data_IF_124506925589
#
_entry.id   IF_124506925589
#
_cell.length_a   1.000
_cell.length_b   1.000
_cell.length_c   1.000
_cell.angle_alpha   90.00
_cell.angle_beta   90.00
_cell.angle_gamma   90.00
#
_symmetry.space_group_name_H-M   'P 1'
#
loop_
_entity.id
_entity.type
_entity.pdbx_description
1 polymer ?
#
# COMPACT_ATOMS: atom_id res chain seq x y z
N UNK A 1 -17.30 -11.45 7.31
CA UNK A 1 -17.79 -10.20 6.72
C UNK A 1 -18.57 -10.47 5.60
N UNK A 2 -19.77 -9.50 5.39
CA UNK A 2 -20.13 -9.20 3.51
C UNK A 2 -19.28 -8.54 2.75
N UNK A 3 -20.03 -8.67 1.76
CA UNK A 3 -18.70 -8.48 0.40
C UNK A 3 -18.36 -7.07 0.62
N UNK A 4 -19.48 -5.92 0.60
CA UNK A 4 -19.28 -4.71 0.33
C UNK A 4 -17.84 -4.43 1.72
N UNK A 5 -17.68 -4.65 3.01
CA UNK A 5 -16.89 -4.47 4.05
C UNK A 5 -15.89 -4.90 3.58
N UNK A 6 -15.60 -6.14 2.86
CA UNK A 6 -14.10 -6.16 1.84
C UNK A 6 -13.50 -5.42 1.10
N UNK A 7 -14.39 -4.87 -0.01
CA UNK A 7 -14.45 -4.07 -0.70
C UNK A 7 -13.76 -2.58 -0.38
N UNK A 8 -14.44 -2.25 0.97
CA UNK A 8 -14.19 -0.87 1.40
C UNK A 8 -13.06 -0.98 2.26
N UNK A 9 -12.50 -2.22 2.90
CA UNK A 9 -11.39 -2.31 3.74
C UNK A 9 -10.37 -2.47 2.23
N UNK A 10 -10.58 -2.93 1.46
CA UNK A 10 -9.09 -2.84 0.63
C UNK A 10 -8.77 -1.24 -0.25
N UNK A 11 -10.23 -0.71 -0.22
CA UNK A 11 -10.31 0.55 -1.06
C UNK A 11 -9.74 1.63 0.17
N UNK A 12 -9.63 1.32 1.36
CA UNK A 12 -9.43 2.30 2.58
C UNK A 12 -7.76 2.06 2.59
N UNK A 13 -7.01 0.76 2.70
CA UNK A 13 -5.72 0.34 2.66
C UNK A 13 -5.05 0.83 0.93
N UNK A 14 -6.01 0.76 -0.43
CA UNK A 14 -5.08 1.76 -1.55
C UNK A 14 -5.15 3.27 -1.37
N UNK A 15 -6.21 3.73 -0.72
CA UNK A 15 -6.11 5.09 -0.09
C UNK A 15 -4.84 6.04 0.38
N UNK A 16 -4.57 4.61 1.87
CA UNK A 16 -3.53 5.07 2.32
C UNK A 16 -2.27 4.75 1.71
N UNK A 17 -2.09 3.54 0.99
CA UNK A 17 -0.89 3.85 0.05
C UNK A 17 -0.53 5.03 -0.65
N UNK A 18 -1.46 5.07 -1.89
CA UNK A 18 -1.48 6.71 -2.54
C UNK A 18 -1.40 7.91 -1.54
N UNK A 19 -1.72 7.96 0.06
CA UNK A 19 -1.25 8.95 0.57
C UNK A 19 0.21 9.14 0.96
N UNK A 20 0.55 7.81 1.62
CA UNK A 20 2.04 7.38 2.11
C UNK A 20 2.72 7.80 0.81
N UNK A 21 2.43 7.40 -0.41
CA UNK A 21 3.43 7.61 -1.50
C UNK A 21 3.69 9.21 -1.83
N UNK A 22 2.55 9.76 -1.52
CA UNK A 22 2.35 11.51 -2.25
C UNK A 22 3.35 12.17 -1.28
N UNK A 23 3.76 11.77 0.08
CA UNK A 23 4.68 12.25 1.12
C UNK A 23 5.60 12.14 0.49
N UNK A 24 5.72 10.60 0.47
CA UNK A 24 7.21 9.79 0.20
C UNK A 24 7.85 10.73 -1.37
N UNK A 25 7.24 10.98 -1.91
CA UNK A 25 7.30 11.36 -3.57
C UNK A 25 7.81 12.97 -3.64
N UNK A 26 7.08 13.54 -2.58
CA UNK A 26 7.16 14.95 -2.25
C UNK A 26 8.82 15.49 -1.20
N UNK A 27 8.88 14.63 -0.71
CA UNK A 27 10.16 14.36 0.40
C UNK A 27 11.32 13.63 -0.06
N UNK A 28 11.51 12.78 -0.92
CA UNK A 28 12.66 12.22 -1.34
C UNK A 28 12.51 12.59 -2.79
N UNK A 29 12.35 13.80 -3.31
CA UNK A 29 12.50 14.46 -4.75
C UNK A 29 12.14 13.40 -5.74
N UNK A 30 11.01 12.83 -5.56
CA UNK A 30 10.50 11.87 -6.51
C UNK A 30 11.00 10.40 -7.01
N UNK A 31 11.35 9.97 -5.75
CA UNK A 31 11.01 8.44 -5.59
C UNK A 31 9.86 8.21 -4.65
N UNK A 32 9.61 7.03 -4.80
CA UNK A 32 8.01 6.08 -4.21
C UNK A 32 8.64 5.26 -3.13
N UNK A 33 7.53 5.35 -2.09
CA UNK A 33 7.24 3.89 -1.14
C UNK A 33 6.83 3.14 -1.31
N UNK A 34 5.67 2.69 -2.80
CA UNK A 34 5.32 1.48 -3.04
C UNK A 34 5.26 1.32 -4.63
N UNK A 35 5.47 2.83 -5.36
CA UNK A 35 5.86 2.61 -6.74
C UNK A 35 7.39 1.84 -7.38
N UNK A 36 7.63 0.39 -6.90
CA UNK A 36 8.80 -0.42 -7.36
C UNK A 36 9.21 -0.26 -8.59
N UNK A 37 8.34 -0.38 -9.68
CA UNK A 37 8.95 0.36 -10.99
C UNK A 37 9.48 1.29 -11.43
N UNK A 38 8.56 2.64 -10.76
CA UNK A 38 9.71 3.97 -11.01
C UNK A 38 10.55 3.34 -10.42
N UNK A 39 10.80 2.90 -9.20
CA UNK A 39 12.06 3.23 -8.39
C UNK A 39 13.25 2.46 -9.14
N UNK A 40 12.90 1.55 -9.39
CA UNK A 40 13.73 0.38 -10.61
C UNK A 40 13.68 1.12 -11.93
N UNK A 41 13.29 2.13 -12.67
CA UNK A 41 14.02 2.89 -13.42
C UNK A 41 14.63 4.10 -13.13
N UNK A 42 14.30 4.33 -12.02
CA UNK A 42 15.25 5.78 -11.25
C UNK A 42 16.60 5.20 -11.02
N UNK A 43 16.40 4.08 -10.22
CA UNK A 43 17.80 3.11 -10.16
C UNK A 43 18.72 2.84 -11.37
N UNK A 44 18.07 2.15 -12.82
CA UNK A 44 18.56 2.02 -14.00
C UNK A 44 19.08 3.53 -14.71
N UNK A 45 18.14 4.53 -14.56
CA UNK A 45 18.76 5.39 -15.18
C UNK A 45 19.88 6.19 -14.38
N UNK A 46 20.38 6.22 -12.67
CA UNK A 46 21.18 6.43 -12.24
C UNK A 46 22.49 5.74 -12.29
N UNK A 47 22.24 4.39 -12.48
CA UNK A 47 23.57 3.36 -13.15
C UNK A 47 24.01 3.65 -14.44
N UNK A 48 23.05 3.90 -15.22
CA UNK A 48 23.48 4.78 -16.44
C UNK A 48 24.24 5.41 -16.75
N UNK A 49 23.73 6.39 -16.00
CA UNK A 49 24.37 7.60 -16.35
C UNK A 49 25.77 7.72 -15.26
N UNK A 50 26.21 6.49 -14.66
CA UNK A 50 27.25 6.46 -13.34
C UNK A 50 27.65 6.98 -12.11
N UNK A 51 26.26 7.50 -12.00
CA UNK A 51 25.75 8.25 -10.60
C UNK A 51 25.26 7.49 -9.49
N UNK A 52 26.28 7.03 -9.26
CA UNK A 52 26.12 5.19 -8.15
C UNK A 52 25.32 5.78 -6.75
N UNK A 53 25.46 7.57 -6.56
CA UNK A 53 25.02 7.45 -5.06
C UNK A 53 23.30 8.26 -5.63
N UNK A 54 22.99 8.32 -6.57
CA UNK A 54 21.85 8.42 -6.59
C UNK A 54 20.96 7.05 -6.52
N UNK A 55 21.99 6.33 -7.29
CA UNK A 55 21.27 5.33 -7.08
C UNK A 55 20.98 4.06 -5.90
N UNK A 56 21.61 4.45 -4.97
CA UNK A 56 21.79 4.00 -3.44
C UNK A 56 20.07 3.69 -3.24
N UNK A 57 19.64 5.39 -2.85
CA UNK A 57 18.07 5.21 -2.36
C UNK A 57 17.20 4.29 -2.81
N UNK A 58 17.15 4.51 -4.46
CA UNK A 58 15.95 3.41 -5.07
C UNK A 58 16.14 2.09 -5.17
N UNK A 59 17.58 1.63 -4.95
CA UNK A 59 17.82 0.52 -4.88
C UNK A 59 17.39 -0.57 -2.82
N UNK A 60 17.61 0.77 -2.09
CA UNK A 60 17.76 0.39 -0.67
C UNK A 60 15.68 0.14 -0.73
N UNK A 61 15.04 1.51 -1.43
CA UNK A 61 13.63 1.11 -0.99
C UNK A 61 13.08 0.00 -1.58
N UNK A 62 13.85 -0.36 -2.92
CA UNK A 62 13.25 -2.06 -3.38
C UNK A 62 13.54 -2.86 -2.56
N UNK A 63 14.61 -2.62 -1.96
CA UNK A 63 15.48 -4.46 -0.83
C UNK A 63 13.90 -4.08 0.25
N UNK A 64 13.91 -2.73 0.85
CA UNK A 64 12.87 -2.50 2.12
C UNK A 64 11.57 -3.43 1.42
N UNK A 65 10.83 -2.55 0.44
CA UNK A 65 9.46 -2.91 0.11
C UNK A 65 10.00 -5.38 0.05
N UNK A 66 10.56 -5.18 -0.72
CA UNK A 66 11.11 -6.53 -1.19
C UNK A 66 11.05 -7.34 0.37
N UNK A 67 11.77 -6.98 1.52
CA UNK A 67 11.41 -7.70 2.67
C UNK A 67 10.38 -7.59 3.08
N UNK A 68 9.42 -5.97 3.24
CA UNK A 68 8.45 -5.71 3.84
C UNK A 68 7.44 -7.13 3.47
N UNK A 69 7.52 -7.57 2.04
CA UNK A 69 6.70 -8.49 0.91
C UNK A 69 6.30 -9.83 1.85
N UNK A 70 8.02 -10.31 1.95
CA UNK A 70 8.87 -11.39 2.74
C UNK A 70 8.17 -11.36 3.66
N UNK A 71 8.29 -10.58 5.05
CA UNK A 71 7.55 -10.50 5.83
C UNK A 71 5.85 -10.89 5.36
N UNK A 72 5.02 -10.11 5.40
CA UNK A 72 3.94 -10.38 5.27
C UNK A 72 3.45 -11.32 4.71
N UNK A 73 4.09 -11.98 3.25
CA UNK A 73 4.10 -13.06 3.10
C UNK A 73 3.96 -14.36 3.93
N UNK A 74 5.28 -14.27 4.81
CA UNK A 74 5.49 -15.04 5.82
C UNK A 74 4.62 -15.23 7.05
N UNK A 75 3.96 -13.82 7.72
CA UNK A 75 2.91 -13.74 8.04
C UNK A 75 1.61 -14.13 7.87
N UNK A 76 1.46 -13.93 6.57
CA UNK A 76 0.31 -14.65 6.08
C UNK A 76 0.22 -16.40 6.15
N UNK A 77 1.21 -17.06 6.29
CA UNK A 77 1.80 -18.81 5.86
C UNK A 77 1.98 -18.88 7.03
N UNK A 78 2.35 -18.29 8.27
CA UNK A 78 2.89 -18.61 9.29
C UNK A 78 1.85 -18.55 10.55
N UNK A 79 1.29 -17.66 10.15
CA UNK A 79 -0.06 -17.24 11.54
C UNK A 79 -1.12 -17.98 11.20
N UNK A 80 -1.69 -18.37 12.25
CA UNK A 80 -3.00 -19.09 12.35
C UNK A 80 -3.84 -18.20 11.67
N UNK A 81 -4.70 -18.63 10.30
CA UNK A 81 -5.85 -17.99 9.10
C UNK A 81 -6.33 -16.66 9.99
N UNK A 82 -6.95 -16.72 11.10
CA UNK A 82 -8.05 -15.97 11.81
C UNK A 82 -6.83 -14.42 12.46
N UNK A 83 -5.51 -14.42 12.57
CA UNK A 83 -4.77 -13.74 13.29
C UNK A 83 -3.66 -13.12 11.89
N UNK A 84 -3.67 -13.68 10.83
CA UNK A 84 -2.98 -13.03 9.73
C UNK A 84 -3.66 -11.67 9.30
N UNK A 85 -4.54 -11.51 9.07
CA UNK A 85 -4.62 -9.97 8.63
C UNK A 85 -4.42 -8.51 9.67
N UNK A 86 -5.11 -9.13 10.93
CA UNK A 86 -4.49 -8.40 12.20
C UNK A 86 -2.75 -8.09 12.56
N UNK A 87 -2.01 -9.09 12.16
CA UNK A 87 -1.03 -9.52 12.48
C UNK A 87 -0.02 -8.72 11.42
N UNK A 88 -0.70 -8.82 9.96
CA UNK A 88 0.05 -8.07 9.51
C UNK A 88 -0.12 -6.36 9.43
N UNK A 89 -1.72 -6.23 9.80
CA UNK A 89 -2.09 -4.49 9.89
C UNK A 89 -1.04 -3.77 11.25
N UNK A 90 -0.80 -4.75 12.20
CA UNK A 90 -0.29 -4.38 13.43
C UNK A 90 1.32 -4.21 12.85
N UNK A 91 2.20 -5.24 12.06
CA UNK A 91 3.59 -5.03 11.99
C UNK A 91 3.28 -3.43 10.95
N UNK A 92 2.13 -3.25 9.94
CA UNK A 92 2.79 -2.38 9.08
C UNK A 92 2.00 -0.61 9.78
N UNK A 93 1.83 -0.73 11.26
CA UNK A 93 1.12 0.50 11.85
C UNK A 93 2.54 0.59 13.05
N UNK A 94 3.14 -0.60 12.90
CA UNK A 94 4.81 -0.95 13.79
C UNK A 94 5.73 -0.01 12.94
N UNK A 95 5.36 -0.14 11.47
CA UNK A 95 6.56 0.00 10.51
C UNK A 95 6.17 1.75 10.44
N UNK A 96 5.12 2.34 9.96
CA UNK A 96 4.92 3.58 9.68
C UNK A 96 5.07 4.20 11.28
N UNK A 97 4.55 3.85 12.37
CA UNK A 97 5.09 4.57 13.36
C UNK A 97 6.50 4.58 13.59
N UNK A 98 7.80 3.72 13.36
CA UNK A 98 8.53 4.03 13.43
C UNK A 98 9.58 4.88 12.15
N UNK A 99 8.87 4.95 10.82
CA UNK A 99 8.49 6.14 10.01
C UNK A 99 8.58 7.44 10.52
N UNK A 100 7.37 7.48 11.26
CA UNK A 100 7.19 8.80 12.24
C UNK A 100 8.07 9.14 13.04
N UNK A 101 8.44 8.22 13.52
CA UNK A 101 9.63 8.61 15.10
C UNK A 101 11.02 9.10 14.30
N UNK A 102 11.03 7.97 13.18
CA UNK A 102 12.49 8.37 12.62
C UNK A 102 12.89 9.56 11.66
N UNK A 103 11.71 10.28 11.22
CA UNK A 103 11.52 11.08 10.53
C UNK A 103 11.70 12.67 11.57
N UNK A 104 11.04 12.69 13.32
CA UNK A 104 11.46 13.94 14.04
C UNK A 104 12.41 13.65 14.81
N UNK A 105 13.37 12.85 14.61
CA UNK A 105 14.58 12.57 15.21
C UNK A 105 15.51 13.04 14.17
N UNK A 106 15.57 13.67 13.33
CA UNK A 106 16.01 14.30 12.28
C UNK A 106 17.24 13.28 11.58
N UNK A 107 16.95 11.99 11.99
CA UNK A 107 17.62 10.81 10.85
C UNK A 107 17.63 11.05 9.51
N UNK A 108 18.37 10.38 8.81
CA UNK A 108 18.72 10.99 7.72
C UNK A 108 17.46 10.75 6.44
N UNK A 109 16.70 11.52 6.06
CA UNK A 109 15.65 11.33 5.57
C UNK A 109 15.26 10.18 4.41
N UNK A 110 15.78 9.51 3.99
CA UNK A 110 16.04 7.84 3.26
C UNK A 110 15.30 6.99 4.76
N UNK A 111 15.86 6.77 6.06
CA UNK A 111 15.77 5.93 7.10
C UNK A 111 13.77 5.84 7.05
N UNK A 112 13.37 7.23 7.57
CA UNK A 112 11.56 7.26 7.51
C UNK A 112 11.00 6.57 6.38
N UNK A 113 11.68 6.85 4.79
CA UNK A 113 11.50 6.09 3.33
C UNK A 113 11.47 4.76 3.47
N UNK A 114 12.62 4.05 4.50
CA UNK A 114 12.55 2.74 4.31
C UNK A 114 11.68 2.05 4.68
N UNK A 115 10.88 2.63 6.13
CA UNK A 115 10.04 1.87 6.76
C UNK A 115 9.15 2.35 6.08
N UNK A 116 8.82 3.48 5.36
CA UNK A 116 7.30 3.18 4.74
C UNK A 116 7.48 2.02 3.61
N UNK A 117 8.37 2.15 3.06
CA UNK A 117 8.37 1.27 1.72
C UNK A 117 8.28 -0.64 2.57
N UNK A 118 9.08 -0.95 3.85
CA UNK A 118 9.05 -1.94 4.02
C UNK A 118 7.10 -2.26 4.80
N UNK A 119 6.22 -1.00 4.86
CA UNK A 119 5.44 -0.95 5.16
C UNK A 119 3.97 -1.51 4.07
N UNK A 120 4.64 -0.86 2.88
CA UNK A 120 4.06 -0.93 1.92
C UNK A 120 4.05 -2.29 1.18
N UNK A 121 5.22 -2.67 0.90
CA UNK A 121 5.47 -4.34 0.89
C UNK A 121 4.67 -5.08 1.80
N UNK A 122 4.73 -4.85 3.19
CA UNK A 122 4.05 -5.47 3.79
C UNK A 122 2.44 -5.87 3.52
N UNK A 123 1.64 -4.37 3.62
CA UNK A 123 0.39 -4.15 3.19
C UNK A 123 0.01 -5.23 2.33
N UNK A 124 0.65 -5.06 0.60
CA UNK A 124 0.35 -6.24 -0.32
C UNK A 124 0.29 -7.46 -0.08
N UNK A 125 0.65 -8.46 1.29
CA UNK A 125 0.29 -9.50 1.67
C UNK A 125 -1.60 -9.90 2.12
N UNK A 126 -2.48 -8.34 2.78
CA UNK A 126 -3.52 -8.36 2.70
C UNK A 126 -3.79 -8.27 1.86
N UNK A 127 -3.76 -7.30 0.68
CA UNK A 127 -4.54 -7.16 -0.21
C UNK A 127 -4.61 -8.18 -1.36
N UNK A 128 -3.90 -9.32 -1.63
CA UNK A 128 -3.80 -10.41 -2.04
C UNK A 128 -4.46 -11.59 -1.91
N UNK A 129 -5.04 -11.38 -0.83
CA UNK A 129 -6.05 -12.08 -0.30
C UNK A 129 -7.64 -11.85 -0.42
N UNK A 130 -7.84 -10.33 -0.95
CA UNK A 130 -9.20 -9.74 -1.06
C UNK A 130 -9.67 -10.26 -2.63
N UNK A 131 -10.73 -10.93 -2.35
CA UNK A 131 -11.65 -11.27 -3.29
C UNK A 131 -12.27 -10.60 -4.22
N UNK A 132 -11.24 -10.25 -5.69
CA UNK A 132 -12.57 -8.74 -6.13
C UNK A 132 -11.59 -8.01 -6.55
N UNK A 133 -10.54 -7.96 -5.80
CA UNK A 133 -8.86 -7.16 -5.93
C UNK A 133 -8.21 -7.94 -6.99
N UNK A 134 -7.73 -7.70 -7.98
CA UNK A 134 -6.78 -8.49 -8.79
C UNK A 134 -5.62 -8.26 -7.82
N UNK A 135 -4.66 -9.22 -7.97
CA UNK A 135 -3.18 -8.81 -6.56
C UNK A 135 -2.76 -7.61 -6.47
N UNK A 136 -2.45 -6.80 -5.39
CA UNK A 136 -1.94 -5.56 -4.59
C UNK A 136 -1.95 -4.67 -5.31
N UNK A 137 -2.28 -3.55 -4.63
CA UNK A 137 -2.22 -1.81 -4.36
C UNK A 137 -1.57 -1.63 -5.37
N UNK A 138 0.23 -1.89 -4.89
CA UNK A 138 1.18 -1.52 -5.98
C UNK A 138 0.82 -1.79 -8.25
N UNK A 139 -0.03 -2.65 -8.16
CA UNK A 139 -0.97 -2.97 -9.45
C UNK A 139 -1.81 -1.84 -9.99
N UNK A 140 -1.92 -0.66 -8.97
CA UNK A 140 -2.52 0.50 -10.04
C UNK A 140 -2.46 0.61 -11.37
N UNK A 141 -1.20 0.78 -11.75
CA UNK A 141 -0.93 0.62 -13.63
C UNK A 141 -2.30 -0.74 -14.20
N UNK A 142 -2.23 -1.72 -13.54
CA UNK A 142 -3.30 -2.99 -13.78
C UNK A 142 -4.61 -2.95 -13.58
N UNK A 143 -5.10 -2.41 -12.14
CA UNK A 143 -6.53 -1.97 -12.34
C UNK A 143 -6.91 -0.04 -13.48
N UNK A 144 -6.10 0.37 -13.70
CA UNK A 144 -6.10 1.49 -14.89
C UNK A 144 -6.31 1.08 -16.27
N UNK A 145 -5.59 -0.50 -16.22
CA UNK A 145 -5.62 -0.83 -17.65
C UNK A 145 -6.51 -1.46 -17.52
N UNK A 146 -7.03 -2.17 -16.58
CA UNK A 146 -8.32 -3.42 -16.60
C UNK A 146 -9.43 -2.30 -16.88
N UNK A 147 -9.66 -1.39 -16.43
CA UNK A 147 -10.75 -0.25 -16.07
C UNK A 147 -10.98 0.20 -17.45
N UNK A 148 -10.31 0.46 -18.78
CA UNK A 148 -10.36 0.58 -19.68
C UNK A 148 -10.55 -0.72 -20.39
N UNK A 149 -10.45 -1.70 -20.35
CA UNK A 149 -10.18 -2.81 -21.01
C UNK A 149 -11.69 -3.29 -21.10
N UNK A 150 -12.04 -3.15 -19.09
CA UNK A 150 -13.64 -3.16 -19.28
C UNK A 150 -14.87 -2.32 -19.57
N UNK A 151 -14.19 -1.14 -19.73
CA UNK A 151 -14.99 -0.15 -20.15
C UNK A 151 -15.40 -0.60 -21.93
N UNK A 152 -14.50 -0.34 -22.62
CA UNK A 152 -13.98 -1.18 -24.43
C UNK A 152 -15.17 -2.32 -24.26
N UNK A 153 -15.27 -3.19 -23.58
CA UNK A 153 -16.11 -4.45 -23.37
C UNK A 153 -17.72 -4.21 -23.15
N UNK A 154 -17.88 -3.66 -22.36
CA UNK A 154 -18.85 -2.90 -22.00
C UNK A 154 -19.93 -2.48 -22.96
N UNK A 155 -18.89 -0.72 -23.62
CA UNK A 155 -19.40 -0.31 -24.77
C UNK A 155 -19.59 -1.26 -26.13
N UNK A 156 -18.92 -2.58 -25.91
CA UNK A 156 -18.87 -3.43 -27.39
C UNK A 156 -20.27 -4.56 -26.99
N UNK A 157 -21.36 -4.13 -26.05
CA UNK A 157 -21.97 -4.91 -25.46
C UNK A 157 -21.62 -6.52 -25.24
N UNK A 158 -20.13 -6.43 -24.79
CA UNK A 158 -19.42 -8.29 -24.86
C UNK A 158 -19.39 -8.12 -23.46
N UNK A 159 -19.28 -7.05 -22.39
CA UNK A 159 -19.07 -6.66 -21.12
C UNK A 159 -20.49 -6.86 -19.76
N UNK A 160 -20.44 -6.74 -18.64
CA UNK A 160 -21.67 -6.45 -18.09
C UNK A 160 -21.54 -4.87 -17.72
N UNK A 161 -22.68 -3.82 -18.13
CA UNK A 161 -22.64 -2.83 -18.05
C UNK A 161 -21.98 -1.91 -17.03
N UNK A 162 -21.49 -2.42 -15.80
CA UNK A 162 -21.07 -1.61 -14.43
C UNK A 162 -19.39 -2.81 -14.40
N UNK A 163 -19.01 -3.66 -14.73
CA UNK A 163 -18.08 -4.33 -14.66
C UNK A 163 -16.33 -3.71 -14.55
N UNK A 164 -16.66 -2.48 -14.64
CA UNK A 164 -15.12 -2.07 -15.00
C UNK A 164 -16.00 -1.19 -13.64
N UNK A 165 -16.23 -1.59 -12.91
CA UNK A 165 -16.31 -0.41 -11.68
C UNK A 165 -15.67 -0.40 -10.59
N UNK A 166 -15.38 -1.71 -10.50
CA UNK A 166 -14.06 -2.01 -8.82
C UNK A 166 -12.77 -1.60 -9.75
N UNK A 167 -12.12 -1.50 -10.24
CA UNK A 167 -10.92 -1.38 -11.33
C UNK A 167 -11.19 0.17 -11.17
N UNK A 168 -11.96 0.69 -11.68
CA UNK A 168 -11.77 2.44 -11.61
C UNK A 168 -12.05 2.85 -10.07
N UNK A 169 -12.62 2.59 -8.75
CA UNK A 169 -12.82 2.62 -8.15
C UNK A 169 -11.21 2.10 -7.35
N UNK A 170 -10.51 1.19 -7.54
CA UNK A 170 -9.24 1.29 -7.00
C UNK A 170 -8.02 1.95 -7.50
N UNK A 171 -8.32 2.68 -8.60
CA UNK A 171 -7.47 3.78 -9.20
C UNK A 171 -8.11 4.66 -8.37
N UNK A 172 -9.33 5.02 -8.46
CA UNK A 172 -9.57 6.41 -7.57
C UNK A 172 -9.24 6.42 -6.27
N UNK A 173 -8.95 5.73 -5.61
CA UNK A 173 -9.14 5.70 -4.08
C UNK A 173 -7.42 6.31 -4.31
N UNK A 174 -6.39 5.05 -4.83
CA UNK A 174 -5.20 5.93 -4.78
C UNK A 174 -5.12 7.32 -5.35
N UNK A 175 -5.77 7.74 -6.27
CA UNK A 175 -5.47 8.87 -6.38
C UNK A 175 -5.96 10.20 -5.36
N UNK A 176 -7.38 9.56 -4.47
CA UNK A 176 -8.05 10.52 -3.87
C UNK A 176 -7.02 10.52 -2.42
N UNK A 177 -6.35 9.36 -2.17
CA UNK A 177 -5.34 8.79 -1.42
C UNK A 177 -4.22 9.57 -1.56
N UNK A 178 -3.99 10.02 -2.66
CA UNK A 178 -2.48 10.66 -3.01
C UNK A 178 -2.77 12.66 -2.79
N UNK A 179 -3.91 12.76 -2.77
CA UNK A 179 -4.57 14.38 -3.06
C UNK A 179 -4.39 14.76 -1.67
N UNK A 180 -5.15 13.50 -0.65
CA UNK A 180 -5.66 14.07 -0.04
C UNK A 180 -3.36 14.00 1.10
N UNK A 181 -2.90 12.78 0.60
CA UNK A 181 -1.70 13.27 1.30
C UNK A 181 -0.83 14.03 0.81
N UNK A 182 -0.98 14.64 -0.19
CA UNK A 182 -0.25 16.30 -0.88
C UNK A 182 -1.03 17.43 0.16
N UNK A 183 -2.14 17.20 0.51
CA UNK A 183 -3.10 18.46 1.23
C UNK A 183 -2.58 18.16 2.57
N UNK A 184 -2.57 17.30 3.30
CA UNK A 184 -2.29 16.87 4.73
C UNK A 184 -0.48 17.22 4.54
N UNK A 185 0.32 16.86 4.02
CA UNK A 185 1.55 17.17 3.87
C UNK A 185 1.46 19.07 3.89
N UNK A 186 0.78 19.54 2.78
CA UNK A 186 0.74 21.17 2.52
C UNK A 186 0.53 21.86 4.19
N UNK A 187 0.01 20.98 5.18
CA UNK A 187 -0.61 21.95 6.11
C UNK A 187 0.32 21.31 7.48
N UNK A 188 0.84 19.72 7.21
CA UNK A 188 1.27 19.26 8.70
C UNK A 188 2.90 18.72 8.32
N UNK A 189 3.32 19.00 7.33
CA UNK A 189 4.53 18.54 6.60
C UNK A 189 4.49 16.90 7.04
N UNK A 190 5.53 16.61 8.07
CA UNK A 190 5.75 15.28 8.04
C UNK A 190 4.70 14.52 9.30
N UNK A 191 4.04 15.79 9.97
CA UNK A 191 3.47 15.32 10.66
C UNK A 191 2.26 14.05 10.31
N UNK A 192 1.75 14.58 8.87
CA UNK A 192 0.94 13.94 8.36
C UNK A 192 0.73 12.54 8.17
N UNK A 193 1.91 12.09 8.38
CA UNK A 193 2.25 10.62 8.68
C UNK A 193 1.53 10.04 9.95
N UNK A 194 1.47 10.38 10.92
CA UNK A 194 0.05 10.27 12.27
C UNK A 194 -1.20 9.98 11.31
N UNK A 195 -1.46 10.38 10.51
CA UNK A 195 -2.99 10.21 9.95
C UNK A 195 -2.81 8.60 9.29
N UNK A 196 -2.21 8.36 8.68
CA UNK A 196 -2.15 6.54 8.20
C UNK A 196 -1.79 5.46 9.06
N UNK A 197 -1.04 6.16 10.05
CA UNK A 197 -0.37 5.64 11.53
C UNK A 197 -1.64 5.38 12.34
N UNK A 198 -2.47 6.21 12.29
CA UNK A 198 -3.60 6.27 13.33
C UNK A 198 -4.67 5.09 13.04
N UNK A 199 -5.11 5.67 11.43
CA UNK A 199 -5.94 4.56 10.69
C UNK A 199 -5.45 2.80 10.66
N UNK A 200 -4.22 2.80 10.36
CA UNK A 200 -4.05 1.40 9.90
C UNK A 200 -4.05 0.30 11.55
N UNK A 201 -3.51 1.44 12.72
CA UNK A 201 -3.83 0.46 14.17
C UNK A 201 -5.19 0.83 14.23
N UNK A 202 -6.06 1.70 14.17
CA UNK A 202 -7.53 1.32 14.22
C UNK A 202 -8.14 0.03 13.25
N UNK A 203 -7.94 -0.03 12.23
CA UNK A 203 -7.65 -1.12 11.49
C UNK A 203 -7.49 -2.53 11.84
N UNK A 204 -5.95 -2.20 12.49
CA UNK A 204 -5.62 -3.81 13.25
C UNK A 204 -6.31 -4.27 14.30
N UNK A 205 -7.23 -3.25 15.06
CA UNK A 205 -7.69 -3.65 16.81
C UNK A 205 -8.57 -3.57 16.10
N UNK A 206 -8.97 -3.42 14.92
CA UNK A 206 -11.12 -4.08 14.70
C UNK A 206 -10.47 -5.25 14.17
N UNK A 207 -9.33 -5.40 13.54
CA UNK A 207 -9.10 -7.20 13.05
C UNK A 207 -9.21 -7.93 13.72
N UNK A 208 -8.20 -7.18 15.14
CA UNK A 208 -8.12 -8.28 16.22
C UNK A 208 -8.77 -8.73 16.97
N UNK A 209 -10.52 -7.13 17.26
CA UNK A 209 -11.32 -7.76 17.64
C UNK A 209 -12.43 -8.93 17.06
N UNK A 210 -12.66 -8.35 15.51
CA UNK A 210 -13.71 -9.26 14.74
C UNK A 210 -12.91 -10.51 14.59
N UNK A 211 -11.46 -11.00 15.07
CA UNK A 211 -11.48 -12.43 14.89
C UNK A 211 -11.47 -13.19 16.49
N UNK A 212 -11.00 -11.87 17.54
CA UNK A 212 -12.01 -12.92 19.05
C UNK A 212 -12.95 -12.79 19.20
N UNK A 213 -14.00 -11.99 18.62
CA UNK A 213 -15.15 -12.10 18.46
C UNK A 213 -16.13 -13.47 17.83
N UNK A 214 -15.43 -13.44 16.00
CA UNK A 214 -16.41 -14.51 15.12
C UNK A 214 -15.33 -15.87 15.67
N UNK A 215 -14.05 -15.61 15.81
CA UNK A 215 -13.10 -16.63 15.36
C UNK A 215 -13.10 -17.16 14.35
N UNK A 216 -13.15 -16.31 12.93
CA UNK A 216 -13.62 -16.58 11.90
C UNK A 216 -12.13 -15.40 11.14
N UNK A 217 -11.53 -15.70 10.32
CA UNK A 217 -10.97 -15.02 9.18
C UNK A 217 -11.51 -13.48 8.89
N UNK A 218 -11.04 -12.75 8.58
CA UNK A 218 -11.40 -11.47 8.13
C UNK A 218 -11.34 -11.40 6.53
N UNK A 219 -9.98 -11.49 6.22
CA UNK A 219 -9.89 -12.05 4.92
C UNK A 219 -9.44 -13.49 4.29
N UNK A 220 -10.36 -14.22 4.17
CA UNK A 220 -9.67 -15.73 3.74
C UNK A 220 -8.64 -16.01 2.21
N UNK A 221 -8.13 -16.40 2.65
CA UNK A 221 -7.12 -16.62 1.40
C UNK A 221 -7.39 -17.43 0.34
N UNK A 222 -7.19 -17.60 -0.62
CA UNK A 222 -7.93 -17.78 -2.14
C UNK A 222 -7.50 -19.42 -2.15
N UNK A 223 -8.27 -20.35 -1.57
CA UNK A 223 -7.78 -21.58 -1.99
C UNK A 223 -7.40 -22.03 -3.13
#
# INVERSE_FOLDING_TARGET
>A
MSRPILIAFGLMLTALAGFIDAIGFIRLGGLYTSLMSGNTTQLAVAIGHGEGQHALLPFLLILAFLVGAVMGGAIAALAPERWATPAILAFETIAVASAFLSAHEQLRLGTAALFLSLAMGTQNAVLAHIQGFRAGTTFVTGALFSFGQKIALALAGRGTRFGWAGDGLVWLALMVGAVAGTVAHTHYDIDALAIPAVIMAVLAAWAATAALVTGRAIVKPSS
#
